data_IF_762578174069
#
_entry.id   IF_762578174069
#
_cell.length_a   1.000
_cell.length_b   1.000
_cell.length_c   1.000
_cell.angle_alpha   90.00
_cell.angle_beta   90.00
_cell.angle_gamma   90.00
#
_symmetry.space_group_name_H-M   'P 1'
#
loop_
_entity.id
_entity.type
_entity.pdbx_description
1 polymer ?
#
# COMPACT_ATOMS: atom_id res chain seq x y z
N UNK A 1 -8.45 5.25 -7.24
CA UNK A 1 -7.37 4.85 -6.73
C UNK A 1 -7.07 3.82 -5.47
N UNK A 2 -6.55 2.73 -5.51
CA UNK A 2 -6.73 1.42 -4.30
C UNK A 2 -5.36 1.73 -3.91
N UNK A 3 -5.82 1.69 -1.76
CA UNK A 3 -4.93 1.19 -0.70
C UNK A 3 -5.45 0.16 -0.11
N UNK A 4 -3.94 -0.11 -0.25
CA UNK A 4 -3.75 -1.42 0.42
C UNK A 4 -3.31 -1.37 2.05
N UNK A 5 -3.73 -2.00 2.77
CA UNK A 5 -3.82 -1.95 4.81
C UNK A 5 -2.83 -3.30 4.76
N UNK A 6 -2.04 -3.17 5.37
CA UNK A 6 -1.04 -4.56 5.99
C UNK A 6 -0.85 -4.51 7.04
N UNK A 7 -0.24 -5.70 7.81
CA UNK A 7 0.35 -5.74 8.82
C UNK A 7 0.99 -6.68 8.47
N UNK A 8 2.27 -6.92 9.56
CA UNK A 8 3.60 -7.54 9.64
C UNK A 8 2.89 -8.96 10.39
N UNK A 9 3.03 -10.21 9.92
CA UNK A 9 3.25 -11.60 10.53
C UNK A 9 4.16 -11.51 11.69
N UNK A 10 3.64 -12.01 12.97
CA UNK A 10 4.60 -12.33 14.00
C UNK A 10 6.05 -13.30 13.61
N UNK A 11 7.06 -11.81 13.78
CA UNK A 11 8.40 -12.80 13.36
C UNK A 11 9.26 -11.97 12.11
N UNK A 12 8.37 -11.19 11.29
CA UNK A 12 8.69 -10.32 10.00
C UNK A 12 8.62 -8.62 10.27
N UNK A 13 10.04 -8.36 10.02
CA UNK A 13 10.41 -6.90 10.50
C UNK A 13 10.26 -6.05 9.63
N UNK A 14 9.69 -6.42 8.47
CA UNK A 14 9.54 -5.37 6.87
C UNK A 14 9.07 -5.77 5.97
N UNK A 15 7.90 -5.74 4.90
CA UNK A 15 8.28 -6.08 3.64
C UNK A 15 8.55 -5.51 2.17
N UNK A 16 9.21 -5.74 1.50
CA UNK A 16 9.65 -4.70 0.61
C UNK A 16 8.23 -4.48 -0.66
N UNK A 17 7.94 -3.47 -0.68
CA UNK A 17 6.72 -3.21 -1.07
C UNK A 17 6.82 -3.13 -3.03
N UNK A 18 8.14 -2.94 -3.53
CA UNK A 18 8.56 -2.67 -5.07
C UNK A 18 8.51 -4.65 -5.54
N UNK A 19 8.81 -5.41 -4.61
CA UNK A 19 8.94 -7.07 -4.82
C UNK A 19 7.22 -7.29 -4.56
N UNK A 20 6.54 -6.86 -3.69
CA UNK A 20 5.20 -7.30 -3.58
C UNK A 20 4.28 -6.36 -4.72
N UNK A 21 4.54 -5.26 -5.39
CA UNK A 21 3.39 -5.14 -6.51
C UNK A 21 3.98 -5.10 -7.48
N UNK A 22 5.43 -6.13 -7.70
CA UNK A 22 5.77 -6.77 -9.05
C UNK A 22 4.95 -7.70 -8.97
N UNK A 23 4.77 -8.74 -8.18
CA UNK A 23 4.34 -9.95 -7.82
C UNK A 23 2.72 -9.74 -8.24
N UNK A 24 1.85 -8.89 -7.65
CA UNK A 24 0.95 -8.63 -7.69
C UNK A 24 0.47 -8.09 -9.51
N UNK A 25 1.40 -7.41 -10.08
CA UNK A 25 1.00 -7.69 -11.70
C UNK A 25 0.92 -8.31 -12.20
N UNK A 26 1.78 -9.17 -11.92
CA UNK A 26 1.79 -10.82 -12.55
C UNK A 26 0.58 -11.53 -12.55
N UNK A 27 -0.33 -11.40 -11.14
CA UNK A 27 -1.43 -11.66 -11.07
C UNK A 27 -3.01 -10.89 -11.43
N UNK A 28 -2.58 -9.95 -11.48
CA UNK A 28 -3.64 -8.88 -11.50
C UNK A 28 -3.55 -8.16 -12.50
N UNK A 29 -4.46 -7.62 -13.41
CA UNK A 29 -4.54 -5.95 -14.07
C UNK A 29 -4.16 -4.67 -13.33
N UNK A 30 -3.75 -4.21 -14.47
CA UNK A 30 -2.95 -3.09 -13.45
C UNK A 30 -3.77 -2.23 -13.29
N UNK A 31 -5.45 -2.15 -13.21
CA UNK A 31 -6.11 -1.39 -12.58
C UNK A 31 -6.31 -1.44 -11.09
N UNK A 32 -6.28 -2.83 -10.91
CA UNK A 32 -6.25 -3.49 -9.07
C UNK A 32 -5.27 -3.78 -8.97
N UNK A 33 -4.28 -2.53 -8.78
CA UNK A 33 -2.95 -2.45 -8.36
C UNK A 33 -2.69 -1.56 -7.60
N UNK A 34 -2.63 -1.54 -6.33
CA UNK A 34 -2.76 -0.61 -5.19
C UNK A 34 -1.40 0.57 -5.42
N UNK A 35 -1.85 1.76 -5.76
CA UNK A 35 -1.32 3.02 -5.63
C UNK A 35 -0.78 3.47 -4.36
N UNK A 36 -0.96 2.92 -3.01
CA UNK A 36 -0.52 3.02 -1.61
C UNK A 36 -0.85 2.07 -0.97
N UNK A 37 0.40 1.60 -0.12
CA UNK A 37 0.76 0.67 1.21
C UNK A 37 0.98 1.16 2.45
N UNK A 38 -0.07 0.71 2.88
CA UNK A 38 0.21 1.11 4.64
C UNK A 38 -0.11 0.47 5.35
N UNK A 39 1.00 0.53 6.33
CA UNK A 39 1.45 -0.92 7.21
C UNK A 39 0.59 -0.31 8.71
N UNK A 40 0.17 -1.38 9.30
CA UNK A 40 -0.21 -1.13 10.04
C UNK A 40 -0.04 -2.02 11.40
N UNK A 41 0.18 -1.78 12.53
CA UNK A 41 0.35 -2.80 13.43
C UNK A 41 -0.78 -3.84 13.87
N UNK A 42 -1.94 -3.27 14.09
CA UNK A 42 -3.07 -4.03 13.85
C UNK A 42 -4.09 -3.47 12.89
N UNK A 43 -5.07 -4.59 12.64
CA UNK A 43 -6.12 -3.79 11.73
C UNK A 43 -7.15 -3.56 12.65
N UNK A 44 -7.99 -1.86 12.30
CA UNK A 44 -9.12 -1.98 13.35
C UNK A 44 -10.35 -2.77 13.20
N UNK A 45 -10.13 -3.28 14.21
CA UNK A 45 -11.64 -3.87 14.03
C UNK A 45 -12.72 -3.02 15.35
N UNK A 46 -14.17 -3.06 14.35
CA UNK A 46 -15.22 -3.15 15.05
C UNK A 46 -15.52 -3.75 16.68
N UNK A 47 -16.05 -3.21 17.62
CA UNK A 47 -16.61 -3.72 18.65
C UNK A 47 -17.03 -5.49 18.32
N UNK A 48 -17.30 -5.87 17.24
CA UNK A 48 -18.02 -7.11 16.69
C UNK A 48 -17.28 -7.94 15.22
N UNK A 49 -15.88 -7.37 16.20
CA UNK A 49 -14.26 -8.31 15.39
C UNK A 49 -14.57 -7.87 13.71
N UNK A 50 -15.80 -6.77 13.31
CA UNK A 50 -15.59 -6.73 11.66
C UNK A 50 -14.23 -5.92 11.73
N UNK A 51 -13.74 -5.73 10.22
CA UNK A 51 -13.19 -4.48 9.99
C UNK A 51 -13.76 -2.87 9.97
N UNK A 52 -12.90 -2.14 10.71
CA UNK A 52 -13.78 -0.83 10.55
C UNK A 52 -13.12 -0.08 9.79
N UNK A 53 -13.33 0.10 8.97
CA UNK A 53 -12.83 1.01 7.38
C UNK A 53 -13.04 2.58 7.63
N UNK A 54 -13.70 3.14 8.58
CA UNK A 54 -13.29 4.42 9.52
C UNK A 54 -12.45 4.76 10.17
N UNK A 55 -11.79 3.40 10.81
CA UNK A 55 -11.03 4.13 11.82
C UNK A 55 -9.55 3.31 11.17
N UNK A 56 -9.30 3.01 9.56
CA UNK A 56 -8.33 3.37 8.96
C UNK A 56 -8.10 4.59 8.84
N UNK A 57 -6.35 4.45 8.52
CA UNK A 57 -5.87 5.91 8.51
C UNK A 57 -5.59 6.31 7.29
N UNK A 58 -5.76 7.90 6.58
CA UNK A 58 -5.81 7.98 5.51
C UNK A 58 -4.21 7.91 4.99
N UNK A 59 -3.50 7.56 4.06
CA UNK A 59 -2.61 7.36 3.35
C UNK A 59 -1.66 8.62 3.30
N UNK A 60 -0.66 8.70 3.70
CA UNK A 60 0.21 9.66 3.74
C UNK A 60 0.72 9.89 2.29
N UNK A 61 1.23 11.19 2.19
CA UNK A 61 2.30 11.31 1.04
C UNK A 61 3.25 10.02 0.49
N UNK A 62 3.66 10.04 1.66
CA UNK A 62 4.83 9.14 1.56
C UNK A 62 5.18 7.95 1.53
N UNK A 63 3.34 7.24 1.85
CA UNK A 63 2.80 6.14 1.31
C UNK A 63 2.40 6.17 0.50
N UNK A 64 1.87 6.87 -0.22
CA UNK A 64 1.67 7.04 -1.46
C UNK A 64 2.98 6.67 -2.56
N UNK A 65 3.43 5.66 -3.37
CA UNK A 65 4.19 5.61 -4.69
C UNK A 65 3.31 6.25 -5.37
N UNK A 66 4.39 7.41 -5.36
CA UNK A 66 3.94 8.76 -6.44
C UNK A 66 4.67 7.80 -7.95
N UNK A 67 3.45 8.25 -8.75
CA UNK A 67 4.30 7.84 -9.89
C UNK A 67 5.29 8.91 -10.27
N UNK A 68 6.35 8.53 -9.69
CA UNK A 68 7.71 9.81 -9.80
C UNK A 68 8.27 9.26 -11.27
N UNK A 69 7.40 10.28 -12.48
CA UNK A 69 7.79 10.14 -13.48
C UNK A 69 8.83 11.72 -12.68
N UNK A 70 10.06 11.29 -12.22
CA UNK A 70 11.12 11.79 -12.29
C UNK A 70 10.99 12.40 -13.63
N UNK A 71 10.38 13.60 -13.92
CA UNK A 71 11.19 14.16 -15.38
C UNK A 71 12.42 14.03 -16.01
N UNK A 72 13.15 12.53 -16.30
CA UNK A 72 14.41 12.90 -17.09
C UNK A 72 14.10 13.24 -18.11
N UNK A 73 14.61 14.30 -18.34
CA UNK A 73 14.55 15.57 -19.62
C UNK A 73 15.12 16.76 -18.99
N UNK A 74 16.74 16.92 -18.54
CA UNK A 74 16.91 18.03 -19.11
C UNK A 74 17.17 18.70 -20.40
N UNK A 75 16.65 19.16 -20.42
CA UNK A 75 15.98 20.11 -21.44
C UNK A 75 15.55 21.94 -21.65
N UNK A 76 16.67 22.50 -22.00
CA UNK A 76 16.72 23.82 -22.41
C UNK A 76 17.15 24.15 -20.91
#
# INVERSE_FOLDING_TARGET
RLVAYYTLSAGQASVDIDSLRGWLQEQLPAYLIPVAYVLLDALPLTPNGKLDRKALPAPDASQLQATYSTPQGELE
#
